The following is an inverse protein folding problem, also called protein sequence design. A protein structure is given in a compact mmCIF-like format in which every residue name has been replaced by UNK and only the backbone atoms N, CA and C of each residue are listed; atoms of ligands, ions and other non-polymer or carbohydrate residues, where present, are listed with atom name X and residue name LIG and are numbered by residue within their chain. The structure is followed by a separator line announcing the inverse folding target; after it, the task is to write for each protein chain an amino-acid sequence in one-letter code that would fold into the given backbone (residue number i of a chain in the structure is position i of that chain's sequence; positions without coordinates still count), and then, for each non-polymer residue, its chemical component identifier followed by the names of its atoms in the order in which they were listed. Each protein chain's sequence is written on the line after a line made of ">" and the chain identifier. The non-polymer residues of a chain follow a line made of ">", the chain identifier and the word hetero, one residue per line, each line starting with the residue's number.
data_IF_438064350116
#
_entry.id   IF_438064350116
#
_cell.length_a   1.000
_cell.length_b   1.000
_cell.length_c   1.000
_cell.angle_alpha   90.00
_cell.angle_beta   90.00
_cell.angle_gamma   90.00
#
_symmetry.space_group_name_H-M   'P 1'
#
loop_
_entity.id
_entity.type
_entity.pdbx_description
1 polymer ?
#
# COMPACT_ATOMS: atom_id res chain seq x y z
N UNK A 1 31.17 21.09 46.77
CA UNK A 1 29.66 21.85 47.30
C UNK A 1 29.92 23.01 47.07
N UNK A 2 28.53 23.62 46.04
CA UNK A 2 27.40 23.21 46.59
C UNK A 2 26.73 23.23 44.93
N UNK A 3 25.53 22.50 45.51
CA UNK A 3 24.33 22.06 44.35
C UNK A 3 22.87 23.16 44.90
N UNK A 4 22.37 23.69 44.21
CA UNK A 4 21.35 24.43 44.09
C UNK A 4 20.37 25.28 43.31
N UNK A 5 19.68 25.38 42.31
CA UNK A 5 17.58 24.56 42.67
C UNK A 5 17.54 24.79 40.85
N UNK A 6 17.05 23.66 41.42
CA UNK A 6 15.95 22.87 39.86
C UNK A 6 14.54 23.69 40.49
N UNK A 7 13.87 24.85 39.61
CA UNK A 7 12.53 25.69 39.40
C UNK A 7 11.90 25.29 38.32
N UNK A 8 10.80 24.61 38.75
CA UNK A 8 9.93 23.95 38.08
C UNK A 8 8.58 25.12 37.50
N UNK A 9 8.74 25.15 36.06
CA UNK A 9 7.52 26.30 35.64
C UNK A 9 6.46 24.99 34.82
N UNK A 10 5.30 24.46 35.46
CA UNK A 10 4.41 24.23 34.81
C UNK A 10 3.71 25.26 34.40
N UNK A 11 3.57 26.08 33.17
CA UNK A 11 2.53 26.65 32.71
C UNK A 11 1.61 26.47 31.70
N UNK A 12 0.36 25.71 31.67
CA UNK A 12 -0.52 25.73 30.41
C UNK A 12 -0.51 27.28 29.65
N UNK A 13 -0.97 27.17 28.24
CA UNK A 13 -1.06 27.38 27.31
C UNK A 13 -2.22 26.99 26.88
N UNK A 14 -3.36 27.48 26.47
CA UNK A 14 -4.66 27.40 25.31
C UNK A 14 -4.63 28.06 24.59
N UNK A 15 -4.17 27.94 23.57
CA UNK A 15 -5.07 28.93 22.04
C UNK A 15 -4.02 28.67 20.93
N UNK A 16 -4.61 28.20 19.69
CA UNK A 16 -5.32 28.71 19.11
C UNK A 16 -5.09 28.80 17.85
N UNK A 17 -5.92 28.49 16.70
CA UNK A 17 -5.35 28.22 15.17
C UNK A 17 -4.40 29.20 14.71
N UNK A 18 -4.07 28.78 13.86
CA UNK A 18 -3.32 29.74 12.36
C UNK A 18 -1.81 29.98 12.21
N UNK A 19 -0.75 29.52 11.85
CA UNK A 19 0.47 30.26 11.41
C UNK A 19 1.69 29.35 11.62
N UNK A 20 2.60 28.74 10.89
CA UNK A 20 3.23 27.67 11.16
C UNK A 20 4.37 28.25 11.61
N UNK A 21 4.48 27.04 13.04
CA UNK A 21 5.74 27.27 13.93
C UNK A 21 6.66 25.80 13.80
N UNK A 22 7.48 26.16 13.07
CA UNK A 22 8.97 25.10 13.20
C UNK A 22 9.82 25.68 14.79
N UNK A 23 9.42 25.33 15.48
CA UNK A 23 9.37 25.44 16.72
C UNK A 23 9.06 24.33 17.92
N UNK A 24 9.87 23.20 18.06
CA UNK A 24 9.73 22.34 18.81
C UNK A 24 9.72 20.50 18.62
N UNK A 25 10.08 20.37 17.67
CA UNK A 25 10.03 18.80 17.35
C UNK A 25 10.04 18.18 18.09
N UNK A 26 9.31 17.68 19.35
CA UNK A 26 8.91 16.89 20.38
C UNK A 26 9.19 15.09 19.40
N UNK A 27 10.35 14.84 19.18
CA UNK A 27 10.12 13.79 18.35
C UNK A 27 10.13 12.57 18.94
N UNK A 28 8.61 12.22 19.54
CA UNK A 28 8.09 11.20 19.82
C UNK A 28 7.68 9.61 18.50
N UNK A 29 8.42 9.21 18.47
CA UNK A 29 7.98 7.88 17.24
C UNK A 29 6.37 7.35 17.95
N UNK A 30 5.39 7.18 17.08
CA UNK A 30 4.15 6.86 17.25
C UNK A 30 2.98 8.21 17.30
N UNK A 31 3.55 9.21 17.05
CA UNK A 31 2.15 10.06 16.99
C UNK A 31 0.99 9.52 15.88
N UNK A 32 -0.46 9.58 16.27
CA UNK A 32 -1.89 9.50 16.25
C UNK A 32 -2.47 10.43 15.66
N UNK A 33 -2.68 10.84 14.64
CA UNK A 33 -3.98 11.93 13.64
C UNK A 33 -4.67 11.34 13.30
N UNK A 34 -5.87 11.99 13.93
CA UNK A 34 -7.42 11.50 13.64
C UNK A 34 -8.39 12.11 12.45
N UNK A 35 -8.88 12.42 11.23
CA UNK A 35 -9.78 13.14 10.41
C UNK A 35 -11.09 12.36 10.64
N UNK A 36 -12.00 13.04 10.91
CA UNK A 36 -11.94 14.92 10.50
C UNK A 36 -11.23 15.53 11.80
N UNK A 37 -11.53 14.97 13.16
CA UNK A 37 -11.31 15.55 14.44
C UNK A 37 -10.37 16.91 14.79
N UNK A 38 -8.59 16.04 14.21
CA UNK A 38 -7.30 16.84 14.28
C UNK A 38 -7.08 17.92 13.21
N UNK A 39 -7.89 17.64 12.03
CA UNK A 39 -7.85 18.88 11.05
C UNK A 39 -6.92 18.21 9.93
N UNK A 40 -7.14 19.15 8.62
CA UNK A 40 -6.53 19.13 7.68
C UNK A 40 -5.17 19.62 8.07
N UNK A 41 -4.21 19.68 6.69
CA UNK A 41 -2.52 20.12 6.92
C UNK A 41 -2.27 20.19 5.89
N UNK A 42 -1.46 21.29 4.94
CA UNK A 42 -0.67 21.04 3.51
C UNK A 42 0.59 19.93 4.03
N UNK A 43 0.52 18.95 3.07
CA UNK A 43 1.84 17.79 3.12
C UNK A 43 2.63 17.96 1.81
N UNK A 44 3.37 17.77 2.08
CA UNK A 44 4.76 17.47 1.04
C UNK A 44 5.04 15.91 0.37
N UNK A 45 5.07 15.88 -0.64
CA UNK A 45 5.35 14.41 -1.52
C UNK A 45 6.63 14.87 -2.12
N UNK A 46 7.87 14.56 -1.64
CA UNK A 46 9.48 15.02 -2.49
C UNK A 46 9.29 16.23 -2.64
N UNK A 47 9.25 17.03 -3.55
CA UNK A 47 9.24 18.07 -3.59
C UNK A 47 8.52 19.27 -3.71
N UNK A 48 7.13 18.93 -3.91
CA UNK A 48 5.83 19.55 -4.35
C UNK A 48 4.98 19.81 -2.86
N UNK A 49 3.69 20.39 -2.39
CA UNK A 49 3.20 21.26 -1.20
C UNK A 49 1.78 20.50 -2.20
N UNK A 50 1.57 19.63 -1.03
CA UNK A 50 -0.07 19.38 -1.20
C UNK A 50 -0.94 19.39 -0.38
N UNK A 51 -1.90 20.14 -1.21
CA UNK A 51 -3.07 20.72 -0.70
C UNK A 51 -3.97 19.89 0.23
N UNK A 52 -5.05 19.61 0.82
CA UNK A 52 -6.04 18.92 1.13
C UNK A 52 -5.40 17.55 1.76
N UNK A 53 -4.15 17.46 2.40
CA UNK A 53 -3.47 16.79 2.63
C UNK A 53 -3.74 16.03 3.93
N UNK A 54 -3.55 14.89 4.44
CA UNK A 54 -3.53 14.26 5.95
C UNK A 54 -2.42 13.72 6.15
N UNK A 55 -1.65 13.90 7.37
CA UNK A 55 -0.19 12.93 7.96
C UNK A 55 0.70 13.48 8.69
N UNK A 56 1.68 12.85 8.74
CA UNK A 56 2.51 13.43 9.70
C UNK A 56 4.13 13.78 9.14
N UNK A 57 4.48 14.63 9.60
CA UNK A 57 5.81 15.15 9.12
C UNK A 57 7.08 15.22 10.55
N UNK A 58 6.64 15.06 11.23
CA UNK A 58 7.22 15.24 12.88
C UNK A 58 8.16 14.14 12.68
N UNK A 59 7.60 12.94 12.81
CA UNK A 59 8.03 11.80 12.81
C UNK A 59 7.61 10.67 11.72
N UNK A 60 8.97 9.46 11.46
CA UNK A 60 8.91 8.78 10.48
C UNK A 60 8.89 7.55 10.84
N UNK A 61 8.69 7.44 11.96
CA UNK A 61 8.67 5.74 12.00
C UNK A 61 7.30 5.59 13.74
N UNK A 62 6.79 4.55 13.80
CA UNK A 62 4.80 4.18 14.32
C UNK A 62 4.37 4.51 14.01
N UNK A 63 3.92 5.52 12.99
CA UNK A 63 3.04 6.64 13.28
C UNK A 63 1.37 6.26 12.92
N UNK A 64 0.38 6.76 13.38
CA UNK A 64 -0.84 6.01 12.79
C UNK A 64 -1.63 7.13 12.32
N UNK A 65 -2.50 7.06 11.18
CA UNK A 65 -3.22 8.27 10.83
C UNK A 65 -4.38 7.55 10.55
N UNK A 66 -5.18 8.14 10.86
CA UNK A 66 -6.63 7.28 10.81
C UNK A 66 -8.22 8.47 9.92
N UNK A 67 -8.55 7.94 8.74
CA UNK A 67 -9.44 8.51 8.25
C UNK A 67 -10.73 8.09 8.61
N UNK A 68 -11.48 8.85 9.10
CA UNK A 68 -12.95 8.28 9.42
C UNK A 68 -14.16 8.95 8.39
N UNK A 69 -15.34 8.81 8.35
CA UNK A 69 -16.52 9.06 7.69
C UNK A 69 -16.34 10.70 7.53
N UNK A 70 -16.47 11.48 6.85
CA UNK A 70 -16.65 12.95 6.24
C UNK A 70 -16.07 13.79 5.35
N UNK A 71 -15.92 15.32 5.31
CA UNK A 71 -15.14 15.47 3.92
C UNK A 71 -14.08 14.87 3.29
N UNK A 72 -14.50 14.97 2.09
CA UNK A 72 -13.32 14.38 1.28
C UNK A 72 -11.85 14.81 1.33
N UNK A 73 -10.85 14.10 1.23
CA UNK A 73 -9.37 14.28 1.27
C UNK A 73 -8.59 14.02 0.20
N UNK A 74 -7.65 14.65 -0.47
CA UNK A 74 -6.93 14.19 -1.54
C UNK A 74 -6.00 13.19 -1.05
N UNK A 75 -5.46 13.28 -0.10
CA UNK A 75 -3.78 12.59 0.05
C UNK A 75 -3.73 12.27 1.53
N UNK A 76 -3.92 11.02 2.05
CA UNK A 76 -2.69 10.25 3.66
C UNK A 76 -1.59 9.41 3.30
N UNK A 77 -1.07 10.04 4.21
CA UNK A 77 0.55 9.77 4.58
C UNK A 77 0.48 9.76 5.92
N UNK A 78 1.01 8.27 6.40
CA UNK A 78 2.11 7.29 7.63
C UNK A 78 2.81 8.59 8.18
N UNK A 79 3.35 8.40 7.24
CA UNK A 79 4.85 9.77 7.34
C UNK A 79 4.98 9.96 6.10
N UNK A 80 4.79 11.80 5.61
CA UNK A 80 5.63 12.57 4.97
C UNK A 80 6.61 13.17 4.79
N UNK A 81 7.25 13.23 4.33
CA UNK A 81 8.70 14.29 3.64
C UNK A 81 8.24 15.86 3.33
N UNK A 82 8.44 16.57 4.41
CA UNK A 82 7.77 18.04 3.86
C UNK A 82 8.79 18.62 3.70
N UNK A 83 10.13 18.42 2.87
CA UNK A 83 11.11 19.13 2.08
C UNK A 83 12.18 18.37 1.54
N UNK A 84 13.17 18.77 0.98
CA UNK A 84 14.46 18.01 0.02
C UNK A 84 15.39 16.95 1.13
N UNK A 85 15.13 17.20 2.85
CA UNK A 85 16.15 16.54 3.41
C UNK A 85 16.43 15.18 2.97
N UNK A 86 17.45 14.39 2.99
CA UNK A 86 17.61 12.73 3.00
C UNK A 86 17.18 12.27 4.30
N UNK A 87 15.67 11.39 4.27
CA UNK A 87 15.68 10.64 4.85
C UNK A 87 16.22 9.11 4.77
N UNK A 88 16.89 8.57 6.08
CA UNK A 88 17.39 7.33 5.46
C UNK A 88 16.14 6.49 5.59
N UNK A 89 15.10 5.87 6.66
CA UNK A 89 13.84 5.25 6.54
C UNK A 89 12.98 5.69 7.05
N UNK A 90 11.95 5.35 6.51
CA UNK A 90 10.25 5.55 6.73
C UNK A 90 9.60 4.03 7.29
N UNK A 91 9.58 4.13 8.74
CA UNK A 91 8.84 2.60 8.81
C UNK A 91 7.51 2.33 9.74
N UNK A 92 7.16 1.30 9.99
CA UNK A 92 6.08 1.05 10.78
C UNK A 92 5.35 2.01 11.31
N UNK A 93 4.67 2.50 10.05
CA UNK A 93 3.33 3.90 10.08
C UNK A 93 2.62 3.05 9.38
N UNK A 94 1.05 3.07 10.12
CA UNK A 94 0.11 2.71 9.84
C UNK A 94 -1.04 3.55 9.25
N UNK A 95 -1.63 3.68 8.20
CA UNK A 95 -2.29 4.38 7.86
C UNK A 95 -4.49 3.30 7.50
N UNK A 96 -5.43 3.87 8.07
CA UNK A 96 -7.02 3.09 8.47
C UNK A 96 -7.66 4.38 8.03
N UNK A 97 -8.04 3.69 6.81
CA UNK A 97 -9.03 4.52 6.44
C UNK A 97 -10.70 3.61 6.69
N UNK A 98 -11.48 4.28 7.30
CA UNK A 98 -12.55 3.72 8.01
C UNK A 98 -14.09 4.46 7.78
N UNK A 99 -14.71 4.35 6.82
CA UNK A 99 -15.69 5.18 6.36
C UNK A 99 -15.23 6.92 5.51
N UNK A 100 -13.93 6.80 5.14
CA UNK A 100 -13.25 7.83 4.73
C UNK A 100 -13.44 8.12 3.07
N UNK A 101 -13.65 9.12 2.83
CA UNK A 101 -13.57 9.20 1.39
C UNK A 101 -12.46 10.00 0.78
N UNK A 102 -11.63 9.56 -0.05
CA UNK A 102 -10.67 9.87 -0.99
C UNK A 102 -10.84 10.22 -1.98
N UNK A 103 -11.59 11.47 -2.89
CA UNK A 103 -12.16 11.48 -4.25
C UNK A 103 -11.97 12.88 -5.24
N UNK A 104 -10.97 13.75 -4.20
CA UNK A 104 -10.63 15.16 -4.75
C UNK A 104 -9.66 15.08 -5.96
N UNK A 105 -9.40 15.72 -6.65
CA UNK A 105 -8.29 16.03 -7.63
C UNK A 105 -7.60 17.07 -7.50
N UNK A 106 -6.63 16.10 -6.86
CA UNK A 106 -4.85 16.23 -7.13
C UNK A 106 -4.15 16.48 -8.13
N UNK A 107 -4.27 17.71 -8.83
CA UNK A 107 -3.51 17.82 -10.11
C UNK A 107 -1.78 17.69 -9.98
N UNK A 108 -1.64 16.66 -10.74
CA UNK A 108 0.26 16.54 -10.84
C UNK A 108 0.04 17.18 -11.87
N UNK A 109 1.52 18.12 -11.90
CA UNK A 109 2.25 18.90 -12.91
C UNK A 109 3.33 18.21 -12.70
N UNK A 110 3.22 17.07 -13.64
CA UNK A 110 4.56 17.12 -14.43
C UNK A 110 4.18 18.08 -15.69
N UNK A 111 5.10 18.91 -16.24
CA UNK A 111 5.51 19.37 -16.87
C UNK A 111 4.76 18.81 -18.39
N UNK A 112 3.51 19.35 -18.48
CA UNK A 112 3.15 19.15 -19.77
C UNK A 112 2.43 18.17 -19.62
N UNK A 113 1.82 17.13 -18.85
CA UNK A 113 0.52 16.25 -18.84
C UNK A 113 -0.14 16.59 -17.12
N UNK A 114 -1.31 16.99 -18.43
CA UNK A 114 -2.87 17.22 -17.78
C UNK A 114 -3.25 16.16 -17.13
N UNK A 115 -3.31 15.03 -16.42
CA UNK A 115 -3.73 13.25 -15.76
C UNK A 115 -4.53 13.92 -14.61
N UNK A 116 -5.73 14.35 -14.25
CA UNK A 116 -6.58 14.07 -13.64
C UNK A 116 -5.60 12.59 -12.42
N UNK A 117 -5.88 12.64 -11.56
CA UNK A 117 -5.27 11.52 -10.20
C UNK A 117 -6.49 11.61 -8.88
N UNK A 118 -6.77 10.72 -8.53
CA UNK A 118 -7.70 10.48 -7.53
C UNK A 118 -6.88 10.21 -6.25
N UNK A 119 -8.25 10.97 -5.39
CA UNK A 119 -7.69 10.47 -3.91
C UNK A 119 -7.00 9.56 -3.26
N UNK A 120 -5.37 10.07 -3.12
CA UNK A 120 -3.84 8.89 -3.05
C UNK A 120 -4.27 8.35 -1.43
N UNK A 121 -3.56 7.28 -1.28
CA UNK A 121 -2.97 6.72 0.17
C UNK A 121 -1.48 5.83 0.20
N UNK A 122 -1.08 6.52 1.06
CA UNK A 122 0.50 5.99 1.63
C UNK A 122 0.52 5.88 2.65
N UNK A 123 1.20 4.49 3.16
CA UNK A 123 1.70 3.77 3.99
C UNK A 123 2.80 4.95 4.72
N UNK A 124 3.67 5.16 3.86
CA UNK A 124 4.43 6.29 3.92
C UNK A 124 5.22 7.01 2.58
N UNK A 125 5.62 8.27 2.52
CA UNK A 125 6.06 8.96 1.29
C UNK A 125 6.95 9.63 1.37
N UNK A 126 7.80 9.91 0.64
CA UNK A 126 8.87 10.84 0.34
C UNK A 126 9.98 10.39 -0.50
N UNK A 127 11.23 11.23 -0.09
CA UNK A 127 12.52 11.17 -0.63
C UNK A 127 13.36 9.67 -0.25
N UNK A 128 12.55 8.95 1.29
CA UNK A 128 13.44 8.22 1.86
C UNK A 128 14.36 7.06 1.49
N UNK A 129 15.44 6.57 1.50
CA UNK A 129 15.87 5.56 1.07
C UNK A 129 15.42 4.42 1.31
N UNK A 130 14.66 4.16 2.04
CA UNK A 130 13.97 2.95 2.24
C UNK A 130 12.78 2.89 3.08
N UNK A 131 11.20 2.65 2.62
CA UNK A 131 10.17 2.65 3.20
C UNK A 131 9.53 1.35 3.21
N UNK A 132 9.16 0.52 4.70
CA UNK A 132 9.59 -0.43 4.97
C UNK A 132 8.21 -0.77 5.88
N UNK A 133 8.31 -2.07 6.37
CA UNK A 133 7.22 -2.17 7.23
C UNK A 133 6.00 -1.12 7.66
N UNK A 134 5.04 -0.29 6.48
CA UNK A 134 4.09 0.20 6.33
C UNK A 134 2.71 -0.65 6.69
N UNK A 135 1.65 -0.34 6.92
CA UNK A 135 0.59 -1.36 7.01
C UNK A 135 -0.28 0.37 6.86
N UNK A 136 -1.40 -0.11 4.94
CA UNK A 136 -2.39 0.74 5.03
C UNK A 136 -3.62 -0.47 5.38
N UNK A 137 -4.30 -0.08 5.68
CA UNK A 137 -6.05 -0.51 6.01
C UNK A 137 -7.03 0.18 5.31
N UNK A 138 -7.69 -0.56 4.39
CA UNK A 138 -8.76 0.11 3.94
C UNK A 138 -10.21 -0.52 4.47
N UNK A 139 -11.03 0.29 5.23
CA UNK A 139 -11.82 -0.74 5.72
C UNK A 139 -13.47 0.31 5.79
N UNK A 140 -14.41 -0.68 6.34
CA UNK A 140 -16.09 0.06 6.30
C UNK A 140 -16.63 0.57 4.97
N UNK A 141 -16.88 1.23 4.86
CA UNK A 141 -18.13 1.79 3.26
C UNK A 141 -17.04 3.18 3.03
N UNK A 142 -15.61 2.75 2.93
CA UNK A 142 -14.59 3.65 2.58
C UNK A 142 -14.62 4.17 0.88
N UNK A 143 -14.23 5.28 0.91
CA UNK A 143 -14.10 5.79 -1.41
C UNK A 143 -12.66 5.54 -1.41
N UNK A 144 -11.98 5.14 -2.48
CA UNK A 144 -10.69 5.65 -2.65
C UNK A 144 -10.77 5.87 -4.20
N UNK A 145 -10.61 6.88 -4.83
CA UNK A 145 -10.76 7.23 -5.86
C UNK A 145 -8.89 7.26 -6.86
N UNK A 146 -8.08 7.15 -5.93
CA UNK A 146 -6.70 7.55 -6.21
C UNK A 146 -5.96 6.37 -5.76
N UNK A 147 -4.74 6.40 -6.26
CA UNK A 147 -4.07 4.65 -5.71
C UNK A 147 -3.63 4.56 -4.44
N UNK A 148 -2.96 3.35 -4.39
CA UNK A 148 -3.17 2.65 -2.52
C UNK A 148 -1.63 2.38 -2.94
N UNK A 149 -0.50 2.89 -2.00
CA UNK A 149 0.85 2.63 -2.05
C UNK A 149 1.02 2.06 -0.43
N UNK A 150 1.35 0.67 -0.32
CA UNK A 150 1.67 0.21 1.26
C UNK A 150 3.25 1.09 1.16
N UNK A 151 3.93 1.32 0.65
CA UNK A 151 5.15 2.51 0.42
C UNK A 151 5.44 3.06 -0.69
N UNK A 152 6.07 4.71 -0.58
CA UNK A 152 6.27 5.21 -1.72
C UNK A 152 7.75 5.98 -1.48
N UNK A 153 8.45 5.46 -2.47
CA UNK A 153 9.52 6.23 -2.49
C UNK A 153 10.30 6.66 -3.76
N UNK A 154 10.75 8.31 -3.31
CA UNK A 154 11.05 8.62 -4.44
C UNK A 154 12.81 8.20 -4.92
N UNK A 155 13.50 8.27 -4.15
CA UNK A 155 14.85 7.66 -4.46
C UNK A 155 15.64 6.35 -4.08
N UNK A 156 14.47 5.44 -3.43
CA UNK A 156 14.89 4.36 -2.72
C UNK A 156 13.78 3.07 -2.37
N UNK A 157 13.88 2.25 -1.90
CA UNK A 157 13.77 1.03 -2.04
C UNK A 157 11.78 1.01 -1.00
N UNK A 158 10.86 0.60 -1.62
CA UNK A 158 9.56 0.09 -0.87
C UNK A 158 9.55 -0.75 -0.95
N UNK A 159 9.50 -1.94 0.67
CA UNK A 159 9.87 -3.50 0.68
C UNK A 159 9.17 -3.65 1.80
N UNK A 160 8.32 -4.86 2.47
CA UNK A 160 7.90 -4.95 3.69
C UNK A 160 6.32 -4.57 4.26
N UNK A 161 5.84 -3.46 3.18
CA UNK A 161 4.76 -2.99 3.40
C UNK A 161 3.60 -4.29 3.01
N UNK A 162 2.71 -3.52 3.79
CA UNK A 162 1.04 -4.24 3.90
C UNK A 162 0.06 -3.62 2.88
N UNK A 163 -0.85 -4.18 2.85
CA UNK A 163 -1.92 -3.39 2.26
C UNK A 163 -3.20 -4.46 2.62
N UNK A 164 -4.01 -4.16 3.69
CA UNK A 164 -4.97 -4.72 4.09
C UNK A 164 -6.47 -4.08 3.51
N UNK A 165 -7.06 -5.46 3.04
CA UNK A 165 -9.03 -4.57 2.74
C UNK A 165 -9.81 -5.51 3.58
N UNK A 166 -10.40 -4.43 3.52
CA UNK A 166 -11.98 -5.80 4.51
C UNK A 166 -13.42 -4.41 4.88
N UNK A 167 -13.98 -4.94 4.81
CA UNK A 167 -15.31 -4.37 4.84
C UNK A 167 -16.22 -4.39 3.50
N UNK A 168 -16.41 -3.13 2.97
CA UNK A 168 -17.01 -2.79 1.37
C UNK A 168 -16.20 -1.62 0.96
N UNK A 169 -15.33 -1.36 0.81
CA UNK A 169 -14.88 -0.18 -0.03
C UNK A 169 -15.26 -0.33 -0.99
N UNK A 170 -15.18 1.33 -1.61
CA UNK A 170 -15.66 1.28 -3.32
C UNK A 170 -13.83 1.66 -3.69
N UNK A 171 -13.47 1.57 -4.88
CA UNK A 171 -12.42 2.19 -5.53
C UNK A 171 -12.40 3.02 -7.42
N UNK A 172 -12.37 3.36 -7.41
CA UNK A 172 -12.15 4.05 -8.95
C UNK A 172 -11.50 3.49 -9.54
N UNK A 173 -12.35 3.59 -10.61
CA UNK A 173 -12.01 3.24 -12.15
C UNK A 173 -10.55 3.25 -12.31
N UNK A 174 -9.75 3.59 -12.16
CA UNK A 174 -8.37 3.53 -12.39
C UNK A 174 -7.26 3.85 -11.26
N UNK A 175 -7.50 2.94 -10.47
CA UNK A 175 -7.12 2.65 -9.06
C UNK A 175 -6.36 1.38 -8.99
N UNK A 176 -5.25 2.01 -8.76
CA UNK A 176 -4.23 0.65 -8.70
C UNK A 176 -3.73 0.46 -7.04
N UNK A 177 -3.34 -0.86 -6.57
CA UNK A 177 -3.23 -1.44 -5.71
C UNK A 177 -1.47 -1.34 -5.55
N UNK A 178 -0.71 -0.68 -5.18
CA UNK A 178 0.67 -0.89 -4.95
C UNK A 178 0.94 -1.51 -3.79
N UNK A 179 1.74 -2.79 -3.52
CA UNK A 179 2.55 -2.84 -2.11
C UNK A 179 3.69 -1.95 -1.91
N UNK A 180 4.94 -1.75 -3.23
CA UNK A 180 5.70 -0.17 -3.17
C UNK A 180 5.97 0.05 -4.56
N UNK A 181 6.51 1.18 -4.19
CA UNK A 181 5.91 2.40 -5.46
C UNK A 181 7.77 2.93 -5.72
N UNK A 182 8.59 3.20 -6.57
CA UNK A 182 9.46 3.64 -6.52
C UNK A 182 9.63 5.02 -7.28
N UNK A 183 10.44 6.05 -7.54
CA UNK A 183 10.59 6.65 -8.86
C UNK A 183 10.87 6.49 -9.86
N UNK A 184 10.82 7.20 -11.09
CA UNK A 184 11.76 6.66 -12.40
C UNK A 184 13.08 7.64 -12.16
N UNK A 185 13.14 8.20 -11.32
CA UNK A 185 14.14 9.36 -11.60
C UNK A 185 14.86 9.17 -9.92
N UNK A 186 16.00 8.11 -9.88
CA UNK A 186 16.81 8.14 -9.32
C UNK A 186 18.22 8.73 -10.09
N UNK A 187 18.02 9.68 -10.25
CA UNK A 187 19.32 10.89 -11.16
C UNK A 187 20.48 10.32 -10.55
N UNK A 188 20.99 9.55 -11.18
CA UNK A 188 22.62 9.45 -10.66
C UNK A 188 23.28 10.41 -10.72
N UNK A 189 23.95 10.99 -10.09
CA UNK A 189 24.87 11.90 -10.00
C UNK A 189 25.81 12.01 -10.65
N UNK A 190 26.43 12.52 -11.35
CA UNK A 190 27.63 12.83 -12.24
C UNK A 190 28.74 11.93 -11.66
N UNK A 191 28.97 11.57 -10.25
CA UNK A 191 30.45 11.06 -9.35
C UNK A 191 29.37 9.36 -9.12
N UNK A 192 29.59 8.35 -10.07
CA UNK A 192 30.18 7.20 -10.08
C UNK A 192 29.40 6.50 -8.82
N UNK A 193 28.88 5.15 -9.28
CA UNK A 193 29.01 3.62 -9.10
C UNK A 193 28.41 3.42 -7.42
N UNK A 194 27.68 4.00 -6.70
CA UNK A 194 26.69 3.74 -5.77
C UNK A 194 25.44 4.03 -5.78
N UNK A 195 24.56 3.37 -6.80
CA UNK A 195 23.37 2.89 -6.58
C UNK A 195 22.95 1.94 -5.53
N UNK A 196 22.18 1.45 -4.44
CA UNK A 196 21.41 0.66 -4.16
C UNK A 196 20.48 -0.38 -5.08
N UNK A 197 20.45 -1.05 -4.99
CA UNK A 197 19.67 -2.00 -6.07
C UNK A 197 18.14 -1.40 -5.35
N UNK A 198 17.24 -0.69 -6.36
CA UNK A 198 15.49 -0.10 -5.92
C UNK A 198 14.73 -1.50 -6.04
N UNK A 199 14.87 -1.83 -4.51
CA UNK A 199 13.53 -2.66 -4.48
C UNK A 199 12.02 -2.08 -3.72
N UNK A 200 11.28 -2.47 -4.80
CA UNK A 200 9.75 -2.50 -4.29
C UNK A 200 8.53 -4.03 -4.12
N UNK A 201 9.48 -4.69 -4.27
CA UNK A 201 8.72 -5.80 -4.65
C UNK A 201 8.88 -6.46 -2.74
N UNK A 202 10.23 -6.59 -2.46
CA UNK A 202 10.12 -7.92 -1.18
C UNK A 202 9.49 -7.58 -0.07
N UNK A 203 9.31 -8.41 0.32
CA UNK A 203 8.28 -8.39 1.37
C UNK A 203 6.54 -7.98 1.47
N UNK A 204 6.01 -7.42 0.46
CA UNK A 204 5.16 -6.67 0.47
C UNK A 204 3.70 -7.57 -0.12
N UNK A 205 2.99 -7.32 0.92
CA UNK A 205 1.60 -8.12 1.20
C UNK A 205 0.55 -7.71 0.91
N UNK A 206 -0.18 -7.84 -0.08
CA UNK A 206 -1.45 -7.76 0.36
C UNK A 206 -2.51 -8.44 0.48
N UNK A 207 -3.01 -8.33 1.37
CA UNK A 207 -4.26 -8.78 2.28
C UNK A 207 -5.66 -8.36 1.91
N UNK A 208 -6.90 -9.26 1.43
CA UNK A 208 -8.21 -9.17 1.16
C UNK A 208 -9.07 -10.19 2.36
N UNK A 209 -9.72 -9.57 2.83
CA UNK A 209 -10.28 -10.06 3.95
C UNK A 209 -12.19 -9.78 3.75
N UNK A 210 -12.44 -9.96 2.30
CA UNK A 210 -13.89 -9.16 2.31
C UNK A 210 -13.82 -9.56 1.22
N UNK A 211 -15.07 -9.48 0.06
CA UNK A 211 -15.58 -9.91 -1.43
C UNK A 211 -15.77 -9.09 -2.47
N UNK A 212 -15.82 -9.75 -3.44
CA UNK A 212 -16.41 -8.05 -4.52
C UNK A 212 -15.54 -7.08 -4.47
N UNK A 213 -14.16 -6.97 -4.03
CA UNK A 213 -12.96 -5.70 -4.17
C UNK A 213 -12.50 -5.51 -5.64
N UNK A 214 -12.77 -4.60 -6.61
CA UNK A 214 -12.85 -4.05 -8.15
C UNK A 214 -11.20 -3.33 -7.87
N UNK A 215 -10.46 -3.45 -8.24
CA UNK A 215 -9.67 -2.31 -8.62
C UNK A 215 -9.29 -2.40 -10.30
N UNK A 216 -8.62 -1.38 -10.86
CA UNK A 216 -8.04 -1.54 -12.29
C UNK A 216 -6.82 -2.58 -11.92
N UNK A 217 -6.12 -2.32 -11.27
CA UNK A 217 -4.74 -3.43 -11.18
C UNK A 217 -4.22 -3.75 -9.84
N UNK A 218 -3.51 -4.17 -9.59
CA UNK A 218 -2.17 -4.74 -8.96
C UNK A 218 -0.82 -4.66 -9.18
N UNK A 219 0.23 -4.02 -8.19
CA UNK A 219 1.68 -4.10 -8.68
C UNK A 219 2.54 -4.29 -7.22
N UNK A 220 3.60 -5.01 -7.73
CA UNK A 220 4.51 -4.97 -7.12
C UNK A 220 4.28 -5.70 -5.55
N UNK A 221 3.65 -6.90 -4.86
CA UNK A 221 3.43 -7.88 -4.22
C UNK A 221 4.39 -9.09 -4.48
N UNK A 222 4.83 -9.34 -3.23
CA UNK A 222 5.37 -10.62 -3.22
C UNK A 222 4.46 -11.83 -3.02
N UNK A 223 3.31 -10.85 -1.89
CA UNK A 223 2.61 -11.96 -1.49
C UNK A 223 1.32 -11.52 -1.52
N UNK A 224 -0.04 -12.37 -1.69
CA UNK A 224 -0.97 -11.85 -1.90
C UNK A 224 -1.96 -12.74 -0.95
N UNK A 225 -3.08 -12.26 0.22
CA UNK A 225 -3.58 -13.17 1.26
C UNK A 225 -4.78 -13.23 1.02
N UNK A 226 -5.73 -14.14 0.38
CA UNK A 226 -6.78 -13.86 0.50
C UNK A 226 -7.47 -14.92 2.28
N UNK A 227 -7.99 -13.78 3.09
CA UNK A 227 -8.83 -14.10 4.73
C UNK A 227 -10.10 -14.28 4.56
N UNK A 228 -10.01 -15.27 4.27
CA UNK A 228 -11.64 -15.49 3.72
C UNK A 228 -12.73 -16.60 5.03
N UNK A 229 -13.82 -15.57 5.52
CA UNK A 229 -14.58 -15.86 6.05
C UNK A 229 -15.77 -17.41 5.53
N UNK A 230 -15.72 -18.29 6.18
CA UNK A 230 -16.53 -19.68 5.47
C UNK A 230 -17.85 -19.03 5.77
N UNK A 231 -18.07 -18.22 6.41
CA UNK A 231 -19.68 -17.94 7.19
C UNK A 231 -20.13 -17.09 5.46
N UNK A 232 -19.53 -16.06 4.92
CA UNK A 232 -19.36 -15.29 4.04
C UNK A 232 -19.12 -15.30 2.60
N UNK A 233 -18.38 -16.90 2.52
CA UNK A 233 -18.14 -17.05 0.68
C UNK A 233 -19.47 -18.02 0.22
N UNK A 234 -19.64 -18.13 -1.02
CA UNK A 234 -20.24 -18.78 -1.82
C UNK A 234 -19.73 -19.38 -2.64
N UNK A 235 -20.25 -20.18 -3.41
CA UNK A 235 -19.82 -20.83 -4.44
C UNK A 235 -19.78 -19.93 -5.95
N UNK A 236 -19.36 -19.37 -6.50
CA UNK A 236 -19.01 -18.47 -7.61
C UNK A 236 -18.18 -16.26 -7.37
N UNK A 237 -18.60 -16.54 -6.06
CA UNK A 237 -18.17 -15.33 -5.53
C UNK A 237 -16.91 -15.02 -5.74
N UNK A 238 -16.65 -13.18 -5.70
CA UNK A 238 -15.61 -13.07 -6.47
C UNK A 238 -14.95 -12.14 -5.40
N UNK A 239 -13.72 -12.15 -5.12
CA UNK A 239 -13.01 -11.77 -4.24
C UNK A 239 -12.28 -10.80 -4.75
N UNK A 240 -11.40 -10.51 -5.26
CA UNK A 240 -10.50 -9.58 -6.42
C UNK A 240 -10.97 -9.60 -8.06
N UNK A 241 -11.67 -8.15 -7.94
CA UNK A 241 -11.53 -8.19 -9.66
C UNK A 241 -10.57 -7.04 -10.34
N UNK A 242 -9.99 -7.12 -11.06
CA UNK A 242 -8.99 -6.73 -11.80
C UNK A 242 -9.83 -5.79 -13.19
N UNK A 243 -9.55 -4.91 -13.36
CA UNK A 243 -10.12 -4.12 -14.43
C UNK A 243 -9.63 -3.53 -15.48
N UNK A 244 -8.33 -3.77 -15.81
CA UNK A 244 -7.74 -3.48 -16.78
C UNK A 244 -7.55 -4.46 -17.90
N UNK A 245 -7.68 -3.03 -18.54
CA UNK A 245 -8.26 -3.57 -20.30
C UNK A 245 -6.69 -4.15 -21.15
N UNK A 246 -5.80 -4.65 -20.39
CA UNK A 246 -4.53 -5.22 -21.56
C UNK A 246 -4.56 -6.28 -20.94
N UNK A 247 -5.21 -6.66 -20.00
CA UNK A 247 -5.12 -8.40 -19.16
C UNK A 247 -3.71 -7.75 -18.45
N UNK A 248 -4.05 -8.47 -17.01
CA UNK A 248 -2.97 -8.72 -15.83
C UNK A 248 -1.48 -9.91 -16.26
N UNK A 249 -0.39 -9.61 -15.49
CA UNK A 249 0.35 -10.62 -15.81
C UNK A 249 0.94 -9.85 -14.17
N UNK A 250 0.54 -10.79 -13.03
CA UNK A 250 1.06 -10.50 -11.76
C UNK A 250 2.35 -10.58 -11.45
N UNK A 251 3.19 -11.02 -12.22
CA UNK A 251 4.64 -11.62 -11.81
C UNK A 251 5.72 -10.47 -12.47
N UNK A 252 5.21 -9.50 -13.45
CA UNK A 252 5.40 -8.70 -14.07
C UNK A 252 5.84 -6.87 -13.26
N UNK A 253 6.37 -6.74 -12.47
CA UNK A 253 6.57 -5.42 -11.57
C UNK A 253 6.28 -4.17 -12.39
N UNK A 254 5.78 -3.03 -11.88
CA UNK A 254 6.18 -1.63 -12.20
C UNK A 254 7.89 -1.28 -12.59
N UNK A 255 8.07 -1.06 -13.95
CA UNK A 255 9.39 -0.88 -14.53
C UNK A 255 9.51 0.61 -13.64
N UNK A 256 10.80 0.52 -12.93
CA UNK A 256 11.46 1.86 -12.71
C UNK A 256 12.54 1.75 -13.36
N UNK A 257 11.89 3.07 -14.19
CA UNK A 257 12.90 3.52 -15.17
C UNK A 257 14.70 4.17 -14.58
N UNK A 258 15.12 4.34 -16.11
CA UNK A 258 16.03 5.30 -15.97
C UNK A 258 15.90 6.87 -16.53
N UNK A 259 16.33 7.81 -16.02
CA UNK A 259 16.41 8.99 -16.50
C UNK A 259 16.64 9.03 -17.67
N UNK A 260 15.89 9.35 -19.05
CA UNK A 260 16.40 9.82 -20.36
C UNK A 260 17.29 10.98 -20.17
N UNK A 261 17.39 11.66 -19.24
CA UNK A 261 18.75 12.64 -19.42
C UNK A 261 19.94 12.04 -18.90
N UNK A 262 20.00 11.29 -18.69
CA UNK A 262 21.55 10.16 -18.11
C UNK A 262 21.86 10.12 -19.44
N UNK A 263 22.75 10.78 -20.16
CA UNK A 263 23.51 10.96 -21.37
C UNK A 263 25.00 9.73 -21.32
N UNK A 264 25.19 9.66 -19.88
CA UNK A 264 26.82 9.04 -19.75
C UNK A 264 26.52 7.58 -19.48
N UNK A 265 25.66 7.35 -19.62
CA UNK A 265 24.90 5.79 -19.99
C UNK A 265 24.74 5.26 -21.44
N UNK A 266 25.38 4.07 -21.45
CA UNK A 266 24.57 2.89 -22.64
C UNK A 266 23.51 2.60 -22.02
N UNK A 267 22.72 2.21 -23.54
CA UNK A 267 21.12 1.72 -23.43
C UNK A 267 21.44 0.32 -22.80
N UNK A 268 22.70 -0.53 -23.46
CA UNK A 268 22.96 -1.96 -22.56
C UNK A 268 23.33 -1.23 -20.85
N UNK A 269 23.96 -0.46 -20.63
CA UNK A 269 23.87 -0.06 -19.11
C UNK A 269 23.29 0.12 -18.71
N UNK A 270 21.75 1.11 -19.29
CA UNK A 270 20.50 1.06 -18.68
C UNK A 270 19.75 -0.11 -18.83
N UNK A 271 19.80 -0.84 -19.28
CA UNK A 271 19.07 -2.08 -19.64
C UNK A 271 19.12 -3.42 -18.57
N UNK A 272 20.59 -3.00 -18.21
CA UNK A 272 21.44 -3.83 -17.47
C UNK A 272 20.65 -2.93 -15.61
N UNK A 273 20.40 -2.01 -15.63
CA UNK A 273 20.08 -1.08 -14.19
C UNK A 273 18.79 -1.93 -13.65
N UNK A 274 18.19 -1.52 -15.38
CA UNK A 274 16.50 -1.72 -15.09
C UNK A 274 16.46 -3.27 -14.66
N UNK A 275 17.08 -4.60 -15.10
CA UNK A 275 17.12 -5.68 -14.88
C UNK A 275 17.93 -5.91 -13.58
N UNK A 276 18.37 -5.17 -12.79
CA UNK A 276 18.93 -5.30 -11.80
C UNK A 276 17.76 -4.80 -10.63
N UNK A 277 17.48 -3.57 -11.20
CA UNK A 277 16.52 -3.06 -10.00
C UNK A 277 14.76 -3.17 -10.19
N UNK A 278 14.97 -3.85 -11.18
CA UNK A 278 13.42 -5.08 -11.21
C UNK A 278 13.54 -6.55 -11.50
N UNK A 279 13.36 -7.01 -10.04
CA UNK A 279 13.65 -8.36 -9.67
C UNK A 279 12.13 -9.13 -10.26
N UNK A 280 12.44 -10.32 -11.15
CA UNK A 280 11.59 -11.09 -11.03
C UNK A 280 10.44 -11.13 -9.87
N UNK A 281 9.08 -11.21 -9.61
CA UNK A 281 7.95 -11.18 -8.80
C UNK A 281 8.16 -13.08 -8.18
N UNK A 282 8.61 -13.20 -7.44
CA UNK A 282 7.81 -15.00 -7.30
C UNK A 282 7.09 -14.94 -6.00
N UNK A 283 5.99 -14.67 -7.01
CA UNK A 283 4.48 -14.56 -6.42
C UNK A 283 4.10 -15.39 -5.08
N UNK A 284 3.69 -15.31 -4.54
CA UNK A 284 3.30 -16.28 -3.11
C UNK A 284 1.46 -15.96 -3.13
N UNK A 285 0.70 -17.06 -3.52
CA UNK A 285 -0.78 -16.78 -2.45
C UNK A 285 -1.42 -18.02 -1.83
N UNK A 286 -1.69 -17.31 -0.67
CA UNK A 286 -2.34 -18.19 0.02
C UNK A 286 -3.59 -18.03 0.47
N UNK A 287 -4.11 -19.24 1.14
CA UNK A 287 -5.77 -19.04 0.98
C UNK A 287 -5.95 -19.64 2.64
N UNK A 288 -6.47 -18.30 3.62
CA UNK A 288 -7.01 -18.51 4.79
C UNK A 288 -8.43 -18.81 5.32
N UNK A 289 -9.00 -19.74 5.40
CA UNK A 289 -10.19 -19.57 6.15
C UNK A 289 -10.25 -19.77 7.01
N UNK A 290 -11.52 -18.84 7.49
CA UNK A 290 -11.00 -18.37 9.01
C UNK A 290 -12.79 -18.53 9.47
N UNK A 291 -13.02 -18.24 10.83
CA UNK A 291 -14.68 -18.97 11.44
C UNK A 291 -14.96 -20.56 11.11
N UNK A 292 -15.64 -20.81 11.71
CA UNK A 292 -16.17 -22.50 12.04
C UNK A 292 -17.04 -22.74 10.90
N UNK A 293 -17.18 -23.43 9.98
CA UNK A 293 -17.85 -23.63 8.73
C UNK A 293 -19.40 -24.31 9.38
N UNK A 294 -20.57 -23.91 9.32
CA UNK A 294 -21.45 -23.88 9.95
C UNK A 294 -21.81 -25.42 9.62
N UNK A 295 -21.38 -25.88 8.08
CA UNK A 295 -21.66 -27.14 8.13
C UNK A 295 -20.59 -27.54 6.91
N UNK A 296 -20.62 -29.27 6.40
CA UNK A 296 -19.57 -29.49 5.45
C UNK A 296 -19.86 -28.67 4.08
N UNK A 297 -18.63 -28.22 3.60
CA UNK A 297 -18.77 -27.59 2.80
C UNK A 297 -17.72 -28.53 1.51
N UNK A 298 -18.25 -28.76 0.50
CA UNK A 298 -17.97 -29.46 -0.39
C UNK A 298 -17.86 -28.88 -2.50
N UNK A 299 -16.80 -28.56 -2.75
CA UNK A 299 -16.63 -28.50 -4.02
C UNK A 299 -17.14 -26.51 -4.26
N UNK A 300 -16.73 -26.06 -2.97
CA UNK A 300 -17.20 -24.82 -2.99
C UNK A 300 -16.31 -23.60 -4.03
N UNK A 301 -16.48 -23.70 -5.20
CA UNK A 301 -15.74 -22.83 -6.21
C UNK A 301 -15.73 -21.38 -6.03
N UNK A 302 -14.58 -20.43 -5.74
CA UNK A 302 -14.70 -19.18 -5.12
C UNK A 302 -14.01 -18.85 -6.28
N UNK A 303 -14.24 -17.82 -7.16
CA UNK A 303 -13.52 -17.10 -7.90
C UNK A 303 -12.06 -16.04 -6.85
N UNK A 304 -10.88 -16.17 -6.45
CA UNK A 304 -9.99 -15.64 -6.24
C UNK A 304 -9.66 -14.26 -6.51
N UNK A 305 -9.56 -14.39 -7.65
CA UNK A 305 -8.61 -13.00 -9.03
C UNK A 305 -9.61 -13.65 -9.96
N UNK A 306 -10.07 -11.94 -10.47
CA UNK A 306 -10.35 -12.23 -11.90
C UNK A 306 -9.98 -11.03 -12.64
N UNK A 307 -9.20 -11.41 -13.98
CA UNK A 307 -8.74 -10.40 -14.70
C UNK A 307 -9.58 -9.93 -15.93
N UNK A 308 -10.45 -9.24 -16.15
CA UNK A 308 -11.39 -9.16 -17.14
C UNK A 308 -11.11 -9.60 -18.56
N UNK A 309 -9.40 -8.97 -19.08
CA UNK A 309 -9.03 -9.22 -20.20
C UNK A 309 -7.78 -9.91 -20.03
N UNK A 310 -7.89 -11.11 -19.32
CA UNK A 310 -6.69 -12.38 -18.81
C UNK A 310 -5.70 -12.23 -17.85
N UNK A 311 -5.53 -13.15 -17.45
CA UNK A 311 -5.23 -13.76 -16.24
C UNK A 311 -3.73 -14.03 -16.67
N UNK A 312 -2.26 -14.28 -16.61
CA UNK A 312 -1.34 -14.50 -16.89
C UNK A 312 -0.59 -14.60 -14.96
N UNK A 313 -0.16 -15.73 -15.11
CA UNK A 313 0.06 -16.35 -13.86
C UNK A 313 1.46 -17.42 -13.93
N UNK A 314 2.92 -17.80 -13.76
CA UNK A 314 3.57 -18.68 -14.50
C UNK A 314 3.43 -19.93 -13.91
N UNK A 315 2.71 -20.22 -12.46
CA UNK A 315 2.76 -20.91 -12.07
C UNK A 315 1.40 -21.28 -10.66
N UNK A 316 0.74 -22.18 -10.64
CA UNK A 316 -0.50 -22.27 -9.44
C UNK A 316 -0.21 -22.14 -8.85
N UNK A 317 -0.32 -21.80 -7.37
CA UNK A 317 -0.34 -21.85 -5.84
C UNK A 317 -0.49 -23.15 -5.61
N UNK A 318 0.23 -23.47 -4.33
CA UNK A 318 0.41 -24.71 -3.67
C UNK A 318 -0.87 -25.24 -3.01
N UNK A 319 -1.77 -26.45 -3.21
CA UNK A 319 -2.70 -26.80 -2.95
C UNK A 319 -2.59 -26.76 -1.32
N UNK A 320 -3.52 -26.52 -0.34
CA UNK A 320 -3.18 -26.68 0.60
C UNK A 320 -4.82 -27.74 1.32
N UNK A 321 -3.82 -28.53 2.33
CA UNK A 321 -4.21 -29.83 3.28
C UNK A 321 -3.64 -29.50 4.45
N UNK A 322 -4.71 -28.93 5.63
CA UNK A 322 -4.44 -28.57 7.23
C UNK A 322 -5.70 -29.31 7.46
N UNK A 323 -5.38 -29.81 8.84
CA UNK A 323 -6.22 -30.42 10.26
C UNK A 323 -5.96 -29.94 11.03
N UNK A 324 -7.21 -28.82 11.33
CA UNK A 324 -7.31 -28.11 12.91
C UNK A 324 -8.52 -28.27 13.16
N UNK A 325 -8.49 -28.53 14.99
CA UNK A 325 -9.85 -28.59 15.59
C UNK A 325 -11.13 -29.61 15.40
N UNK A 326 -10.78 -30.34 15.06
CA UNK A 326 -11.20 -31.60 13.93
C UNK A 326 -12.05 -31.17 12.73
N UNK A 327 -11.61 -30.35 11.86
CA UNK A 327 -11.71 -30.17 10.56
C UNK A 327 -10.66 -30.46 10.15
N UNK A 328 -10.99 -30.75 8.71
CA UNK A 328 -10.02 -30.87 7.52
C UNK A 328 -10.23 -29.73 6.41
N UNK A 329 -9.42 -29.06 6.20
CA UNK A 329 -9.33 -27.92 5.38
C UNK A 329 -8.95 -28.32 4.29
N UNK A 330 -9.64 -28.38 2.63
CA UNK A 330 -8.46 -28.50 1.82
C UNK A 330 -9.32 -27.18 0.58
N UNK A 331 -7.74 -26.36 0.26
CA UNK A 331 -8.17 -25.84 -1.01
C UNK A 331 -6.90 -26.20 -2.00
N UNK A 332 -8.14 -26.38 -3.06
CA UNK A 332 -7.25 -26.82 -5.04
C UNK A 332 -7.33 -25.52 -5.10
N UNK A 333 -6.30 -25.47 -6.12
CA UNK A 333 -6.00 -24.21 -7.00
C UNK A 333 -6.62 -24.41 -8.72
N UNK A 334 -7.17 -23.64 -9.38
CA UNK A 334 -7.17 -24.19 -10.75
C UNK A 334 -7.58 -22.96 -11.11
N UNK A 335 -6.81 -22.71 -12.79
CA UNK A 335 -6.91 -21.37 -13.24
C UNK A 335 -7.48 -21.14 -15.09
N UNK A 336 -8.49 -20.43 -15.43
CA UNK A 336 -8.63 -20.52 -16.90
C UNK A 336 -8.59 -19.43 -16.89
N UNK A 337 -8.49 -19.02 -18.46
CA UNK A 337 -8.01 -17.15 -18.82
C UNK A 337 -8.26 -16.15 -18.45
N UNK A 338 -9.18 -16.20 -17.35
CA UNK A 338 -9.33 -14.68 -17.08
C UNK A 338 -9.43 -15.08 -15.31
N UNK A 339 -9.50 -16.55 -14.77
CA UNK A 339 -9.77 -16.91 -13.39
C UNK A 339 -8.80 -16.92 -12.84
N UNK A 340 -8.63 -17.12 -11.26
CA UNK A 340 -7.57 -18.06 -10.62
C UNK A 340 -9.10 -18.66 -9.59
N UNK A 341 -9.35 -19.60 -9.68
CA UNK A 341 -9.98 -20.18 -8.91
C UNK A 341 -9.42 -21.15 -7.03
N UNK A 342 -10.16 -21.53 -6.19
CA UNK A 342 -9.95 -21.65 -4.92
C UNK A 342 -11.17 -22.63 -4.91
N UNK A 343 -11.01 -24.17 -4.94
CA UNK A 343 -11.90 -24.95 -4.50
C UNK A 343 -11.78 -25.48 -3.23
N UNK A 344 -12.77 -25.18 -2.53
CA UNK A 344 -12.53 -24.87 -0.90
C UNK A 344 -13.86 -26.33 -0.67
N UNK A 345 -12.74 -27.74 0.07
CA UNK A 345 -13.58 -28.40 0.95
C UNK A 345 -13.23 -28.41 2.21
N UNK A 346 -14.01 -28.29 3.10
CA UNK A 346 -14.08 -28.42 4.65
C UNK A 346 -14.75 -29.47 5.05
N UNK A 347 -14.18 -30.17 5.58
CA UNK A 347 -15.09 -31.69 6.04
C UNK A 347 -14.93 -32.25 7.76
N UNK A 348 -15.92 -32.17 8.28
CA UNK A 348 -15.93 -32.01 10.06
C UNK A 348 -15.08 -33.67 10.21
N UNK A 349 -13.98 -34.23 10.95
CA UNK A 349 -13.45 -34.90 11.58
C UNK A 349 -14.59 -35.51 12.57
N UNK A 350 -15.33 -36.70 12.78
CA UNK A 350 -16.08 -37.03 13.92
C UNK A 350 -14.47 -37.61 15.06
#
# INVERSE_FOLDING_TARGET
>A
MNYSKAETYTKKVLLGITGFVFAGMNIFAGETLTYPKDGKADRALGYQKLENSLGISGSYEGNKVIVNAGPAIERVFGAAQPGKENIEIMKKNTVIIDGGTLATNGRWERENENIPKGGSIYGAGGQATLVTENTVIIKGTSTVEGNVYGGYSHRGSATYNKVIIEGTPKFGTETILFGGRGSRSTALKEDKKTLAPLDVITGNTLEIKTKNVTVNDIKNFEKIIFNLSLEEIGKNDKILTLTNNKGVDLEKPETVGVSKKLNALTEEEKNKIIKEKNKDISLKIDVFLQNKPMKNMKNVKVVLINAKEGLRLSKLPKNINKTEKNYKYQVKFEKDKENLYGIINVTFLK
#
